data_IF_907642457926
#
_entry.id   IF_907642457926
#
_cell.length_a   1.000
_cell.length_b   1.000
_cell.length_c   1.000
_cell.angle_alpha   90.00
_cell.angle_beta   90.00
_cell.angle_gamma   90.00
#
_symmetry.space_group_name_H-M   'P 1'
#
loop_
_entity.id
_entity.type
_entity.pdbx_description
1 polymer ?
#
# COMPACT_ATOMS: atom_id res chain seq x y z
N UNK A 1 8.48 33.93 28.35
CA UNK A 1 9.42 33.24 27.42
C UNK A 1 9.71 33.71 26.04
N UNK A 2 10.55 34.56 26.01
CA UNK A 2 10.58 35.11 24.74
C UNK A 2 11.83 34.56 24.35
N UNK A 3 11.32 34.26 22.58
CA UNK A 3 12.73 33.87 21.21
C UNK A 3 13.42 33.99 21.30
N UNK A 4 14.66 33.22 21.34
CA UNK A 4 16.21 33.97 21.25
C UNK A 4 16.31 34.44 19.88
N UNK A 5 17.09 35.70 19.88
CA UNK A 5 17.41 36.18 18.26
C UNK A 5 17.93 35.68 17.96
N UNK A 6 18.89 34.26 18.02
CA UNK A 6 19.75 33.35 17.36
C UNK A 6 18.93 32.56 16.65
N UNK A 7 17.44 32.47 16.65
CA UNK A 7 16.20 31.52 16.05
C UNK A 7 16.12 32.37 14.78
N UNK A 8 16.37 34.00 14.44
CA UNK A 8 15.57 34.46 13.45
C UNK A 8 16.75 34.52 12.56
N UNK A 9 18.53 34.70 13.30
CA UNK A 9 19.29 34.35 12.11
C UNK A 9 19.59 33.59 11.21
N UNK A 10 18.85 31.90 11.80
CA UNK A 10 19.20 31.20 10.86
C UNK A 10 18.22 30.89 9.85
N UNK A 11 16.96 31.58 9.81
CA UNK A 11 16.27 32.01 8.47
C UNK A 11 16.38 33.27 7.61
N UNK A 12 17.53 33.71 7.75
CA UNK A 12 18.03 34.54 7.15
C UNK A 12 18.56 33.85 6.22
N UNK A 13 19.79 33.01 6.79
CA UNK A 13 20.77 32.66 6.06
C UNK A 13 20.40 31.39 4.99
N UNK A 14 19.01 30.74 5.43
CA UNK A 14 18.74 29.40 4.30
C UNK A 14 18.63 30.38 2.82
N UNK A 15 19.22 29.72 2.09
CA UNK A 15 19.40 29.88 0.40
C UNK A 15 18.11 29.35 0.00
N UNK A 16 17.32 30.46 -0.40
CA UNK A 16 16.18 30.26 -0.85
C UNK A 16 15.84 28.91 -2.10
N UNK A 17 17.44 28.24 -2.28
CA UNK A 17 17.22 27.14 -2.95
C UNK A 17 16.74 25.97 -2.27
N UNK A 18 17.42 25.87 -0.78
CA UNK A 18 17.36 25.00 -0.09
C UNK A 18 15.63 25.50 1.30
N UNK A 19 15.48 26.44 0.73
CA UNK A 19 13.35 26.51 1.07
C UNK A 19 13.00 25.96 0.24
N UNK A 20 13.37 26.02 -1.72
CA UNK A 20 12.50 25.78 -2.41
C UNK A 20 12.82 23.79 -2.42
N UNK A 21 13.64 23.71 -2.35
CA UNK A 21 14.12 21.99 -2.32
C UNK A 21 13.33 21.14 -0.81
N UNK A 22 13.32 21.98 0.47
CA UNK A 22 12.70 21.39 1.03
C UNK A 22 11.22 21.61 1.33
N UNK A 23 10.44 22.45 0.98
CA UNK A 23 9.00 22.50 0.84
C UNK A 23 8.67 21.38 -0.47
N UNK A 24 9.70 21.43 -1.60
CA UNK A 24 9.29 20.48 -2.31
C UNK A 24 8.97 19.47 -1.79
N UNK A 25 10.16 19.05 -1.18
CA UNK A 25 10.35 17.83 -0.69
C UNK A 25 9.53 17.20 0.18
N UNK A 26 9.17 18.06 1.03
CA UNK A 26 8.16 17.88 2.18
C UNK A 26 6.32 17.57 1.38
N UNK A 27 5.77 18.51 0.08
CA UNK A 27 5.22 18.41 -0.24
C UNK A 27 4.67 17.12 -0.89
N UNK A 28 6.00 16.90 -1.62
CA UNK A 28 6.18 15.52 -2.60
C UNK A 28 6.72 14.17 -1.69
N UNK A 29 6.68 14.71 -0.72
CA UNK A 29 7.37 12.80 0.13
C UNK A 29 5.96 12.20 0.44
N UNK A 30 5.86 10.97 -0.20
CA UNK A 30 4.38 10.18 0.12
C UNK A 30 4.53 9.74 1.69
N UNK A 31 3.48 10.72 1.73
CA UNK A 31 3.46 9.79 3.92
C UNK A 31 3.19 8.71 3.67
N UNK A 32 4.51 8.34 4.29
CA UNK A 32 3.99 7.00 4.80
C UNK A 32 3.35 6.19 6.05
N UNK A 33 2.03 6.66 5.74
CA UNK A 33 1.31 6.09 7.19
C UNK A 33 1.41 4.53 7.19
N UNK A 34 1.93 4.27 8.00
CA UNK A 34 2.68 2.74 8.41
C UNK A 34 1.79 1.48 8.82
N UNK A 35 0.25 2.79 8.91
CA UNK A 35 -0.94 1.76 9.13
C UNK A 35 -1.87 1.61 7.83
N UNK A 36 -1.52 0.44 7.01
CA UNK A 36 -2.24 0.14 5.72
C UNK A 36 -3.80 0.43 5.82
N UNK A 37 -4.95 0.65 5.33
CA UNK A 37 -6.47 0.27 5.85
C UNK A 37 -6.72 -0.84 4.68
N UNK A 38 -5.65 -1.88 5.60
CA UNK A 38 -6.23 -3.69 4.51
C UNK A 38 -5.84 -4.58 6.03
N UNK A 39 -7.09 -5.40 6.00
CA UNK A 39 -6.47 -6.76 6.34
C UNK A 39 -5.87 -7.46 6.77
N UNK A 40 -5.49 -7.85 7.63
CA UNK A 40 -4.10 -8.36 7.89
C UNK A 40 -4.42 -10.03 7.21
N UNK A 41 -3.76 -10.04 6.00
CA UNK A 41 -3.96 -11.43 5.53
C UNK A 41 -2.84 -12.39 5.52
N UNK A 42 -3.08 -13.40 6.26
CA UNK A 42 -1.97 -14.12 6.68
C UNK A 42 -0.85 -14.66 5.71
N UNK A 43 0.35 -14.83 6.48
CA UNK A 43 1.31 -15.16 5.89
C UNK A 43 1.46 -16.82 5.70
N UNK A 44 0.96 -17.20 4.12
CA UNK A 44 1.11 -18.44 4.05
C UNK A 44 1.76 -18.87 3.00
N UNK A 45 2.30 -19.79 2.04
CA UNK A 45 2.83 -19.72 0.94
C UNK A 45 2.40 -19.66 -0.29
N UNK A 46 3.19 -18.28 -0.92
CA UNK A 46 2.69 -17.50 -2.04
C UNK A 46 2.55 -16.28 -2.14
N UNK A 47 2.30 -15.60 -0.98
CA UNK A 47 2.14 -14.11 -1.04
C UNK A 47 3.27 -12.94 -1.47
N UNK A 48 3.29 -11.87 -2.14
CA UNK A 48 4.11 -10.86 -1.75
C UNK A 48 3.27 -9.82 -0.56
N UNK A 49 4.02 -9.64 0.12
CA UNK A 49 3.08 -9.15 1.56
C UNK A 49 3.54 -7.67 1.57
N UNK A 50 4.37 -6.46 0.71
CA UNK A 50 4.62 -5.31 0.37
C UNK A 50 5.19 -4.54 -0.35
N UNK A 51 3.76 -3.34 -0.30
CA UNK A 51 3.89 -2.35 -0.64
C UNK A 51 3.57 -1.95 -2.57
N UNK A 52 3.46 -3.44 -3.42
CA UNK A 52 3.27 -3.36 -4.67
C UNK A 52 2.43 -4.42 -4.71
N UNK A 53 0.96 -4.43 -5.54
CA UNK A 53 0.13 -5.16 -6.62
C UNK A 53 0.84 -6.16 -7.15
N UNK A 54 1.67 -7.05 -6.65
CA UNK A 54 2.45 -7.96 -7.80
C UNK A 54 0.89 -8.86 -8.12
N UNK A 55 0.45 -9.02 -9.36
CA UNK A 55 -0.29 -9.50 -9.85
C UNK A 55 -0.32 -11.08 -10.12
N UNK A 56 1.02 -11.05 -10.26
CA UNK A 56 1.68 -12.52 -10.35
C UNK A 56 1.58 -13.30 -9.18
N UNK A 57 1.89 -12.90 -8.36
CA UNK A 57 1.63 -13.33 -6.93
C UNK A 57 0.45 -13.49 -6.58
N UNK A 58 -0.39 -12.87 -6.63
CA UNK A 58 -1.86 -12.64 -6.42
C UNK A 58 -2.65 -13.90 -7.59
N UNK A 59 -2.10 -14.25 -8.87
CA UNK A 59 -2.82 -15.31 -9.74
C UNK A 59 -2.05 -16.18 -9.08
N UNK A 60 -0.65 -16.61 -8.39
CA UNK A 60 -0.01 -17.92 -7.91
C UNK A 60 -0.62 -18.16 -6.48
N UNK A 61 -0.99 -16.97 -5.60
CA UNK A 61 -1.75 -17.56 -4.65
C UNK A 61 -3.25 -18.46 -4.64
N UNK A 62 -3.93 -17.92 -5.71
CA UNK A 62 -5.09 -18.04 -6.49
C UNK A 62 -4.94 -19.73 -6.89
N UNK A 63 -3.76 -20.16 -8.03
CA UNK A 63 -3.42 -21.47 -8.69
C UNK A 63 -2.89 -22.23 -7.85
N UNK A 64 -2.32 -21.83 -6.60
CA UNK A 64 -1.78 -23.13 -5.38
C UNK A 64 -2.69 -23.53 -4.63
N UNK A 65 -3.58 -22.63 -4.53
CA UNK A 65 -4.49 -22.84 -3.11
C UNK A 65 -5.90 -23.69 -3.38
N UNK A 66 -5.97 -23.48 -5.35
CA UNK A 66 -7.37 -23.68 -5.93
C UNK A 66 -7.44 -25.41 -6.13
N UNK A 67 -8.51 -26.06 -6.02
CA UNK A 67 -8.37 -27.30 -5.95
C UNK A 67 -9.59 -27.27 -7.38
N UNK A 68 -9.54 -27.39 -8.41
CA UNK A 68 -10.42 -27.46 -9.79
C UNK A 68 -11.33 -28.25 -9.61
N UNK A 69 -11.14 -29.63 -8.91
CA UNK A 69 -11.93 -30.48 -8.78
C UNK A 69 -13.40 -30.34 -7.66
N UNK A 70 -13.38 -29.48 -6.56
CA UNK A 70 -13.73 -29.21 -5.68
C UNK A 70 -15.14 -27.98 -6.52
N UNK A 71 -16.24 -28.27 -6.69
CA UNK A 71 -16.71 -27.46 -7.39
C UNK A 71 -17.71 -26.58 -6.34
N UNK A 72 -17.66 -25.13 -6.35
CA UNK A 72 -17.83 -24.02 -5.88
C UNK A 72 -19.06 -24.42 -4.91
N UNK A 73 -19.66 -23.98 -3.90
CA UNK A 73 -20.56 -24.54 -2.91
C UNK A 73 -20.66 -25.52 -2.70
N UNK A 74 -19.87 -26.75 -2.25
CA UNK A 74 -19.69 -28.10 -2.76
C UNK A 74 -20.79 -28.57 -1.25
N UNK A 75 -21.85 -29.95 -1.41
CA UNK A 75 -23.17 -29.73 -0.76
C UNK A 75 -23.64 -28.57 -0.21
N UNK A 76 -23.44 -27.63 -0.22
CA UNK A 76 -24.69 -26.41 -0.12
C UNK A 76 -25.50 -26.35 -1.44
N UNK A 77 -26.08 -25.24 -1.57
CA UNK A 77 -27.35 -24.76 -2.88
C UNK A 77 -26.67 -25.01 -4.19
N UNK A 78 -27.07 -25.24 -4.86
CA UNK A 78 -27.03 -25.13 -6.54
C UNK A 78 -26.52 -24.29 -6.86
N UNK A 79 -25.32 -23.81 -7.92
CA UNK A 79 -24.93 -22.42 -8.33
C UNK A 79 -25.89 -22.55 -9.74
N UNK A 80 -26.45 -21.55 -10.07
CA UNK A 80 -26.81 -20.99 -10.47
C UNK A 80 -25.52 -20.20 -12.09
N UNK A 81 -25.83 -20.51 -13.35
CA UNK A 81 -24.66 -20.13 -14.43
C UNK A 81 -25.57 -19.59 -15.30
N UNK A 82 -25.13 -18.25 -15.49
CA UNK A 82 -25.37 -16.98 -16.46
C UNK A 82 -24.84 -17.85 -17.69
N UNK A 83 -24.94 -17.68 -18.72
CA UNK A 83 -24.69 -18.11 -20.05
C UNK A 83 -24.82 -16.94 -20.69
N UNK A 84 -24.20 -16.29 -21.92
CA UNK A 84 -24.19 -14.89 -22.55
C UNK A 84 -23.59 -15.51 -23.89
N UNK A 85 -24.06 -15.23 -25.10
CA UNK A 85 -23.52 -15.40 -26.35
C UNK A 85 -23.21 -14.44 -27.09
#
# INVERSE_FOLDING_TARGET
>A
MAMSITDIDILTRVPLGTLFLTINLALFLPHISNSPPYANAGSGPGGSYLGDVNISAILDSFSVSYDKRVRPNYGGKNLELSISY
#
